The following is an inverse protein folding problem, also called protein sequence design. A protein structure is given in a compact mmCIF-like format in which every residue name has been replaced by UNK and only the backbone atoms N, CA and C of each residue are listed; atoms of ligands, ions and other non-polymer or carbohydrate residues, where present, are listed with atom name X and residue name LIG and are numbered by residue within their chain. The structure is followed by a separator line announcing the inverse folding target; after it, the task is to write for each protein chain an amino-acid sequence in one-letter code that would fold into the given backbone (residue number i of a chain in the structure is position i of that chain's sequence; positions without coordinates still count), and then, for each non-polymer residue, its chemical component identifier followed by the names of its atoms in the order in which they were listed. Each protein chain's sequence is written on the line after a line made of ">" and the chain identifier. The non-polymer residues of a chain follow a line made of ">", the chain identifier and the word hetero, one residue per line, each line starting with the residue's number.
data_IF_980919456930
#
_entry.id   IF_980919456930
#
_cell.length_a   1.000
_cell.length_b   1.000
_cell.length_c   1.000
_cell.angle_alpha   90.00
_cell.angle_beta   90.00
_cell.angle_gamma   90.00
#
_symmetry.space_group_name_H-M   'P 1'
#
loop_
_entity.id
_entity.type
_entity.pdbx_description
1 polymer ?
#
# COMPACT_ATOMS: atom_id res chain seq x y z
N UNK A 1 -2.08 18.68 3.98
CA UNK A 1 -3.61 19.38 4.76
C UNK A 1 -4.21 18.52 6.08
N UNK A 2 -4.69 19.13 6.53
CA UNK A 2 -5.24 18.72 7.90
C UNK A 2 -6.76 18.35 8.32
N UNK A 3 -7.30 17.39 9.00
CA UNK A 3 -8.89 17.20 9.81
C UNK A 3 -8.61 16.64 10.62
N UNK A 4 -9.34 17.92 11.81
CA UNK A 4 -9.21 17.71 12.95
C UNK A 4 -8.12 16.91 13.54
N UNK A 5 -6.83 17.87 13.31
CA UNK A 5 -5.37 17.99 13.52
C UNK A 5 -4.52 16.47 13.07
N UNK A 6 -5.59 15.53 12.44
CA UNK A 6 -5.23 14.38 11.70
C UNK A 6 -4.73 14.73 10.18
N UNK A 7 -3.41 14.22 9.71
CA UNK A 7 -3.36 14.87 8.66
C UNK A 7 -3.73 14.06 7.49
N UNK A 8 -4.28 14.58 6.30
CA UNK A 8 -4.68 14.07 5.34
C UNK A 8 -3.11 13.66 4.35
N UNK A 9 -3.09 12.21 3.39
CA UNK A 9 -2.16 12.00 2.99
C UNK A 9 -3.60 11.81 1.30
N UNK A 10 -2.62 12.73 0.39
CA UNK A 10 -3.33 11.72 -1.36
C UNK A 10 -2.58 10.78 -1.60
N UNK A 11 -3.36 9.79 -2.13
CA UNK A 11 -2.65 8.60 -2.40
C UNK A 11 -3.49 8.33 -3.83
N UNK A 12 -2.75 8.24 -4.82
CA UNK A 12 -3.30 8.11 -6.73
C UNK A 12 -3.69 6.60 -6.92
N UNK A 13 -3.37 5.57 -5.65
CA UNK A 13 -3.65 3.97 -5.93
C UNK A 13 -4.53 4.04 -5.25
N UNK A 14 -5.80 4.99 -4.74
CA UNK A 14 -6.89 4.65 -4.64
C UNK A 14 -7.75 4.69 -5.30
N UNK A 15 -8.98 3.40 -5.83
CA UNK A 15 -9.38 3.01 -6.90
C UNK A 15 -10.59 3.97 -7.59
N UNK A 16 -11.06 4.90 -8.00
CA UNK A 16 -12.13 5.79 -8.09
C UNK A 16 -13.09 4.99 -9.01
N UNK A 17 -12.96 3.74 -8.86
CA UNK A 17 -13.82 3.46 -10.40
C UNK A 17 -14.81 2.14 -9.13
N UNK A 18 -15.30 2.11 -8.14
CA UNK A 18 -15.89 1.53 -7.01
C UNK A 18 -17.42 1.90 -7.42
N UNK A 19 -18.64 0.76 -7.69
CA UNK A 19 -19.74 0.81 -7.20
C UNK A 19 -20.15 0.67 -6.12
N UNK A 20 -21.02 2.09 -5.59
CA UNK A 20 -21.83 1.80 -4.32
C UNK A 20 -23.04 2.80 -4.81
N UNK A 21 -24.20 2.00 -4.43
CA UNK A 21 -25.23 2.01 -4.57
C UNK A 21 -25.51 2.32 -6.15
N UNK A 22 -26.29 3.01 -7.18
CA UNK A 22 -26.10 3.63 -8.49
C UNK A 22 -24.82 3.83 -8.77
N UNK A 23 -23.79 4.69 -7.85
CA UNK A 23 -22.57 5.46 -8.44
C UNK A 23 -21.81 4.65 -9.08
N UNK A 24 -20.60 4.35 -9.82
CA UNK A 24 -20.20 3.94 -10.41
C UNK A 24 -18.33 4.53 -10.40
N UNK A 25 -18.62 5.35 -9.81
CA UNK A 25 -17.28 6.47 -9.91
C UNK A 25 -16.50 6.91 -8.57
N UNK A 26 -16.96 5.60 -7.53
CA UNK A 26 -16.76 6.36 -6.30
C UNK A 26 -15.57 6.09 -5.79
N UNK A 27 -14.88 6.12 -5.17
CA UNK A 27 -13.76 6.77 -4.48
C UNK A 27 -13.72 5.72 -3.07
N UNK A 28 -12.78 5.77 -2.14
CA UNK A 28 -12.87 5.62 -0.83
C UNK A 28 -11.64 6.16 0.17
N UNK A 29 -12.05 6.79 0.93
CA UNK A 29 -11.24 7.30 2.01
C UNK A 29 -11.26 6.57 3.47
N UNK A 30 -9.69 6.64 3.53
CA UNK A 30 -9.37 5.51 4.72
C UNK A 30 -8.60 6.38 5.75
N UNK A 31 -9.62 6.08 7.19
CA UNK A 31 -8.51 6.41 8.34
C UNK A 31 -8.20 5.20 9.13
N UNK A 32 -6.71 5.78 9.15
CA UNK A 32 -6.14 4.77 10.36
C UNK A 32 -5.26 4.88 11.17
N UNK A 33 -4.67 4.33 12.28
CA UNK A 33 -3.98 4.55 13.17
C UNK A 33 -2.40 3.44 12.85
N UNK A 34 -1.32 3.88 12.55
CA UNK A 34 -0.37 2.74 12.31
C UNK A 34 0.45 2.59 13.11
N UNK A 35 1.29 1.40 13.54
CA UNK A 35 2.25 1.20 14.52
C UNK A 35 1.52 -0.29 15.70
N UNK A 36 2.07 0.02 16.92
CA UNK A 36 2.25 -0.75 17.86
C UNK A 36 0.71 -1.52 18.03
N UNK A 37 0.11 -2.75 17.61
CA UNK A 37 -1.19 -2.46 18.20
C UNK A 37 -2.17 -1.95 17.32
N UNK A 38 -1.65 -1.38 15.63
CA UNK A 38 -2.42 -0.90 14.77
C UNK A 38 -2.63 -1.51 13.42
N UNK A 39 -2.23 -1.07 12.35
CA UNK A 39 -1.80 -1.07 11.18
C UNK A 39 -0.47 -0.92 10.77
N UNK A 40 0.10 -2.21 10.49
CA UNK A 40 1.95 -2.10 10.06
C UNK A 40 1.98 -3.29 9.00
N UNK A 41 3.02 -2.66 8.27
CA UNK A 41 3.74 -2.98 7.18
C UNK A 41 4.88 -4.59 7.87
N UNK A 42 4.24 -5.24 7.24
CA UNK A 42 5.41 -7.08 7.68
C UNK A 42 6.74 -6.52 6.21
N UNK A 43 7.65 -7.08 6.44
CA UNK A 43 8.83 -7.20 5.63
C UNK A 43 9.31 -8.56 6.07
N UNK A 44 9.33 -9.48 5.08
CA UNK A 44 10.44 -10.87 5.65
C UNK A 44 12.05 -10.53 5.79
N UNK A 45 12.44 -11.51 6.71
CA UNK A 45 13.36 -11.23 7.27
C UNK A 45 14.61 -11.38 5.85
N UNK A 46 15.15 -9.95 6.34
CA UNK A 46 16.41 -9.36 5.21
C UNK A 46 15.71 -7.98 4.49
N UNK A 47 14.35 -7.90 4.12
CA UNK A 47 14.13 -6.36 3.73
C UNK A 47 14.32 -6.91 2.38
N UNK A 48 14.71 -5.59 1.46
CA UNK A 48 14.53 -5.98 0.30
C UNK A 48 16.30 -5.86 0.01
N UNK A 49 16.57 -7.04 -0.68
CA UNK A 49 17.51 -8.03 -1.24
C UNK A 49 17.78 -7.82 -2.54
N UNK A 50 18.43 -7.27 -2.77
CA UNK A 50 19.59 -7.13 -4.40
C UNK A 50 21.04 -8.01 -4.35
N UNK A 51 20.69 -8.88 -5.28
CA UNK A 51 21.09 -10.00 -5.63
C UNK A 51 22.07 -10.00 -6.90
N UNK A 52 23.15 -10.08 -6.90
CA UNK A 52 23.91 -10.11 -8.40
C UNK A 52 23.76 -11.37 -9.03
N UNK A 53 23.09 -11.47 -10.07
CA UNK A 53 23.27 -13.02 -10.63
C UNK A 53 24.16 -13.66 -11.43
N UNK A 54 24.72 -12.13 -12.03
CA UNK A 54 26.31 -12.48 -12.61
C UNK A 54 25.59 -12.26 -14.26
N UNK A 55 26.84 -12.41 -15.46
CA UNK A 55 26.72 -12.35 -16.75
C UNK A 55 25.90 -13.10 -17.23
N UNK A 56 24.89 -12.50 -18.26
CA UNK A 56 24.03 -13.73 -19.21
C UNK A 56 24.83 -14.18 -20.03
N UNK A 57 24.89 -15.47 -20.53
CA UNK A 57 25.25 -16.29 -21.43
C UNK A 57 24.68 -15.85 -23.09
N UNK A 58 23.21 -15.61 -23.18
CA UNK A 58 22.74 -15.04 -24.63
C UNK A 58 23.38 -13.60 -25.20
N UNK A 59 23.94 -13.03 -24.09
CA UNK A 59 23.87 -11.84 -24.07
C UNK A 59 25.45 -11.12 -23.25
N UNK A 60 25.76 -9.83 -23.98
CA UNK A 60 26.32 -8.92 -22.99
C UNK A 60 25.76 -7.75 -21.91
N UNK A 61 25.54 -8.56 -21.03
CA UNK A 61 25.15 -7.92 -19.93
C UNK A 61 24.64 -8.82 -18.16
N UNK A 62 24.91 -7.58 -17.65
CA UNK A 62 25.02 -8.28 -16.36
C UNK A 62 23.36 -8.15 -15.54
N UNK A 63 22.96 -9.59 -15.16
CA UNK A 63 21.81 -9.38 -14.02
C UNK A 63 21.68 -9.37 -12.78
N UNK A 64 21.16 -8.31 -12.80
CA UNK A 64 20.72 -8.35 -10.72
C UNK A 64 19.06 -8.36 -10.37
N UNK A 65 18.92 -9.16 -9.76
CA UNK A 65 18.18 -9.95 -9.01
C UNK A 65 17.61 -8.47 -7.87
N UNK A 66 16.34 -8.17 -7.89
CA UNK A 66 15.64 -7.44 -6.43
C UNK A 66 14.49 -8.24 -6.43
N UNK A 67 14.52 -8.84 -4.87
CA UNK A 67 13.45 -9.49 -4.48
C UNK A 67 13.23 -8.38 -3.15
N UNK A 68 11.77 -8.16 -2.54
CA UNK A 68 11.24 -8.13 -1.71
C UNK A 68 10.16 -8.43 -1.49
N UNK A 69 9.74 -9.07 -0.01
CA UNK A 69 8.14 -9.66 0.48
C UNK A 69 7.79 -9.10 1.21
N UNK A 70 6.54 -8.76 0.75
CA UNK A 70 6.06 -7.32 1.81
C UNK A 70 4.36 -8.37 2.06
N UNK A 71 3.89 -7.67 3.51
CA UNK A 71 2.62 -7.45 3.61
C UNK A 71 1.86 -6.68 4.18
N UNK A 72 0.39 -6.48 5.04
CA UNK A 72 0.28 -6.08 5.39
C UNK A 72 -0.23 -6.52 6.74
N UNK A 73 -0.40 -6.18 8.02
CA UNK A 73 -0.99 -6.93 9.08
C UNK A 73 -2.00 -5.61 9.88
N UNK A 74 -3.33 -5.64 9.87
CA UNK A 74 -3.98 -4.81 10.88
C UNK A 74 -4.54 -6.26 11.91
N UNK A 75 -3.90 -5.67 13.17
CA UNK A 75 -3.78 -6.06 14.10
C UNK A 75 -5.05 -5.45 15.74
N UNK A 76 -5.46 -4.72 14.84
CA UNK A 76 -7.17 -4.61 15.58
C UNK A 76 -8.08 -3.91 14.11
N UNK A 77 -9.21 -4.13 14.19
CA UNK A 77 -9.97 -3.61 13.25
C UNK A 77 -10.56 -2.40 13.35
N UNK A 78 -10.93 -1.95 15.09
CA UNK A 78 -11.16 -0.77 15.19
C UNK A 78 -10.29 0.62 15.02
N UNK A 79 -8.98 0.25 15.08
CA UNK A 79 -7.78 1.19 14.29
C UNK A 79 -8.21 1.21 12.82
N UNK A 80 -8.91 1.04 12.29
CA UNK A 80 -9.16 1.34 10.49
C UNK A 80 -10.75 1.36 10.20
N UNK A 81 -10.81 2.84 9.96
CA UNK A 81 -12.44 3.17 9.38
C UNK A 81 -12.39 3.48 7.92
N UNK A 82 -13.29 3.11 6.91
CA UNK A 82 -13.12 3.49 5.95
C UNK A 82 -14.64 4.17 5.42
N UNK A 83 -14.58 5.17 4.87
CA UNK A 83 -15.34 6.32 4.04
C UNK A 83 -15.68 5.99 2.52
N UNK A 84 -17.08 5.08 2.23
CA UNK A 84 -17.45 4.21 0.95
C UNK A 84 -18.41 5.54 -0.11
N UNK A 85 -17.96 5.31 -1.38
CA UNK A 85 -18.96 6.07 -1.76
C UNK A 85 -19.01 7.67 -2.05
N UNK A 86 -16.93 8.14 -2.00
CA UNK A 86 -16.56 9.62 -1.98
C UNK A 86 -16.80 9.78 -3.57
N UNK A 87 -17.12 10.72 -4.22
CA UNK A 87 -17.18 11.51 -5.24
C UNK A 87 -16.82 12.73 -5.38
N UNK A 88 -15.62 12.90 -6.20
CA UNK A 88 -15.48 14.54 -6.61
C UNK A 88 -16.82 15.60 -6.83
#
# INVERSE_FOLDING_TARGET
>A
QYYDGIPVGVNDWISDAKTVGASTDCSTIYALQVGEGGLAGLTAPGGLQVERVGSLETKDATRTRVKWYVSLALFNTLKLGKLTGVRD
#
